data_IF_115330661896
#
_entry.id   IF_115330661896
#
_cell.length_a   1.000
_cell.length_b   1.000
_cell.length_c   1.000
_cell.angle_alpha   90.00
_cell.angle_beta   90.00
_cell.angle_gamma   90.00
#
_symmetry.space_group_name_H-M   'P 1'
#
loop_
_entity.id
_entity.type
_entity.pdbx_description
1 polymer ?
#
# COMPACT_ATOMS: atom_id res chain seq x y z
N UNK A 1 -27.17 36.84 -26.41
CA UNK A 1 -25.80 35.96 -25.83
C UNK A 1 -26.57 34.46 -25.13
N UNK A 2 -26.05 33.72 -25.83
CA UNK A 2 -26.62 31.90 -25.24
C UNK A 2 -26.73 31.50 -24.00
N UNK A 3 -27.45 30.95 -23.09
CA UNK A 3 -27.95 30.71 -21.68
C UNK A 3 -26.80 29.85 -20.72
N UNK A 4 -25.81 29.51 -22.49
CA UNK A 4 -24.58 28.18 -21.53
C UNK A 4 -23.48 28.72 -21.22
N UNK A 5 -23.49 30.11 -21.40
CA UNK A 5 -21.92 30.55 -21.02
C UNK A 5 -22.69 30.97 -19.18
N UNK A 6 -23.30 31.78 -18.51
CA UNK A 6 -23.96 31.87 -17.39
C UNK A 6 -24.07 30.65 -16.46
N UNK A 7 -24.69 29.48 -16.65
CA UNK A 7 -24.85 27.91 -15.80
C UNK A 7 -23.48 27.59 -15.86
N UNK A 8 -22.34 27.76 -16.73
CA UNK A 8 -20.74 27.02 -16.44
C UNK A 8 -20.26 28.69 -15.53
N UNK A 9 -20.46 29.81 -15.67
CA UNK A 9 -20.08 30.49 -14.40
C UNK A 9 -20.31 30.19 -13.02
N UNK A 10 -21.79 30.14 -13.01
CA UNK A 10 -22.51 29.76 -12.06
C UNK A 10 -21.95 28.57 -11.21
N UNK A 11 -21.56 27.80 -12.10
CA UNK A 11 -21.06 26.23 -11.62
C UNK A 11 -19.74 26.34 -11.03
N UNK A 12 -18.96 26.89 -12.24
CA UNK A 12 -17.29 27.33 -11.33
C UNK A 12 -17.23 27.74 -10.05
N UNK A 13 -18.55 29.10 -9.96
CA UNK A 13 -18.43 29.76 -8.82
C UNK A 13 -18.91 28.64 -7.42
N UNK A 14 -20.18 27.90 -7.63
CA UNK A 14 -20.07 26.46 -6.64
C UNK A 14 -19.11 25.67 -6.37
N UNK A 15 -18.64 25.27 -7.47
CA UNK A 15 -17.08 24.01 -7.15
C UNK A 15 -16.60 25.04 -6.29
N UNK A 16 -15.65 26.26 -6.66
CA UNK A 16 -15.27 27.51 -6.05
C UNK A 16 -15.58 27.31 -4.34
N UNK A 17 -16.69 27.76 -4.44
CA UNK A 17 -17.38 28.07 -2.58
C UNK A 17 -17.34 26.52 -2.34
N UNK A 18 -17.73 25.35 -2.80
CA UNK A 18 -17.52 24.23 -2.18
C UNK A 18 -15.79 23.52 -1.81
N UNK A 19 -14.90 24.01 -2.88
CA UNK A 19 -13.27 23.94 -2.52
C UNK A 19 -13.02 24.18 -1.44
N UNK A 20 -13.41 25.75 -0.79
CA UNK A 20 -13.52 26.73 0.15
C UNK A 20 -14.29 26.19 1.54
N UNK A 21 -15.28 25.22 1.35
CA UNK A 21 -16.08 24.35 2.62
C UNK A 21 -15.57 23.44 3.12
N UNK A 22 -14.70 22.48 2.28
CA UNK A 22 -13.91 21.61 3.05
C UNK A 22 -12.90 22.46 3.99
N UNK A 23 -13.56 22.44 5.48
CA UNK A 23 -12.00 22.74 6.30
C UNK A 23 -11.10 21.99 6.60
N UNK A 24 -10.31 22.14 5.28
CA UNK A 24 -8.78 21.77 5.14
C UNK A 24 -7.80 22.49 6.14
N UNK A 25 -6.89 21.78 6.50
CA UNK A 25 -5.98 22.81 7.50
C UNK A 25 -5.26 23.72 6.25
N UNK A 26 -4.90 24.96 6.51
CA UNK A 26 -3.86 25.34 5.78
C UNK A 26 -2.64 24.58 5.96
N UNK A 27 -2.10 24.09 4.86
CA UNK A 27 -0.44 24.01 4.66
C UNK A 27 0.39 25.45 5.16
N UNK A 28 1.71 25.14 5.77
CA UNK A 28 2.24 23.85 6.27
C UNK A 28 1.96 24.08 8.05
N UNK A 29 1.44 24.96 8.50
CA UNK A 29 1.40 25.12 9.56
C UNK A 29 0.87 24.33 10.73
N UNK A 30 0.73 23.30 10.60
CA UNK A 30 0.30 22.02 11.73
C UNK A 30 1.29 21.77 12.83
N UNK A 31 1.42 22.53 14.12
CA UNK A 31 2.44 22.79 14.66
C UNK A 31 2.72 20.86 15.01
N UNK A 32 4.10 20.57 15.27
CA UNK A 32 4.11 18.79 15.29
C UNK A 32 3.50 19.62 17.19
N UNK A 33 2.53 18.80 17.70
CA UNK A 33 2.50 18.95 18.83
C UNK A 33 3.33 18.52 20.12
N UNK A 34 3.29 19.31 21.19
CA UNK A 34 4.55 19.20 22.18
C UNK A 34 4.28 17.66 22.90
N UNK A 35 5.69 17.14 21.95
CA UNK A 35 5.70 15.99 22.85
C UNK A 35 5.12 15.43 23.88
N UNK A 36 4.51 14.79 24.13
CA UNK A 36 3.68 13.82 25.63
C UNK A 36 4.90 14.08 26.30
N UNK A 37 5.37 14.08 28.01
CA UNK A 37 6.54 13.94 28.57
C UNK A 37 6.34 11.99 28.57
N UNK A 38 7.51 11.52 28.92
CA UNK A 38 7.19 9.99 29.59
C UNK A 38 6.28 9.66 30.93
N UNK A 39 6.28 10.37 31.44
CA UNK A 39 5.73 10.66 32.99
C UNK A 39 4.08 10.80 32.31
N UNK A 40 3.90 11.45 31.29
CA UNK A 40 2.00 11.04 30.75
C UNK A 40 2.07 10.64 29.78
N UNK A 41 2.84 9.55 29.11
CA UNK A 41 3.11 8.24 28.06
C UNK A 41 2.85 7.37 29.05
N UNK A 42 3.46 7.07 30.17
CA UNK A 42 3.41 5.89 31.09
C UNK A 42 2.02 5.80 32.03
N UNK A 43 1.45 7.30 32.37
CA UNK A 43 0.10 7.33 32.35
C UNK A 43 -1.28 6.78 31.36
N UNK A 44 -0.98 7.40 30.47
CA UNK A 44 -1.94 6.59 29.61
C UNK A 44 -1.77 5.42 29.87
N UNK A 45 -0.34 4.80 29.15
CA UNK A 45 -0.31 3.25 29.38
C UNK A 45 -0.85 2.38 29.81
N UNK A 46 -0.49 2.91 31.49
CA UNK A 46 -1.45 2.61 32.83
C UNK A 46 -2.84 2.13 32.54
N UNK A 47 -3.22 3.03 32.13
CA UNK A 47 -4.81 2.94 31.41
C UNK A 47 -5.92 2.54 30.22
N UNK A 48 -4.54 2.32 29.00
CA UNK A 48 -5.26 2.44 28.02
C UNK A 48 -5.10 0.72 27.50
N UNK A 49 -6.77 0.56 26.77
CA UNK A 49 -7.53 -0.71 27.08
C UNK A 49 -7.29 -0.71 25.10
N UNK A 50 -6.23 -1.76 24.45
CA UNK A 50 -6.60 -1.98 22.82
C UNK A 50 -8.04 -2.69 22.73
N UNK A 51 -7.89 -2.06 21.62
CA UNK A 51 -9.40 -2.99 21.12
C UNK A 51 -9.10 -3.76 19.83
N UNK A 52 -9.73 -5.04 19.77
CA UNK A 52 -9.43 -6.28 18.79
C UNK A 52 -10.78 -7.26 18.64
N UNK A 53 -11.17 -6.42 17.69
CA UNK A 53 -12.36 -6.71 17.40
C UNK A 53 -11.61 -8.47 15.97
N UNK A 54 -12.95 -9.15 16.54
CA UNK A 54 -12.84 -10.32 15.26
C UNK A 54 -13.73 -10.71 14.25
N UNK A 55 -14.04 -10.93 12.92
CA UNK A 55 -14.77 -11.57 12.18
C UNK A 55 -14.20 -12.61 11.48
N UNK A 56 -15.52 -12.91 10.63
CA UNK A 56 -15.31 -14.40 10.08
C UNK A 56 -15.85 -13.99 8.78
N UNK A 57 -15.55 -13.28 7.94
CA UNK A 57 -16.31 -12.77 6.41
C UNK A 57 -15.42 -13.43 5.55
N UNK A 58 -15.76 -14.77 4.74
CA UNK A 58 -15.15 -15.33 3.71
C UNK A 58 -14.72 -14.37 2.30
N UNK A 59 -13.32 -14.64 2.03
CA UNK A 59 -12.64 -13.97 0.93
C UNK A 59 -12.39 -15.12 -0.03
N UNK A 60 -12.60 -14.56 -0.86
CA UNK A 60 -12.78 -15.46 -2.41
C UNK A 60 -11.28 -16.17 -2.23
N UNK A 61 -10.47 -15.99 -2.05
CA UNK A 61 -8.80 -16.50 -2.02
C UNK A 61 -8.16 -16.54 -0.45
N UNK A 62 -8.22 -15.45 0.32
CA UNK A 62 -7.92 -15.94 1.69
C UNK A 62 -8.81 -15.16 2.53
N UNK A 63 -8.88 -15.28 3.99
CA UNK A 63 -9.87 -15.09 5.14
C UNK A 63 -9.37 -14.26 5.69
N UNK A 64 -8.62 -13.87 5.95
CA UNK A 64 -7.01 -13.02 6.69
C UNK A 64 -6.28 -12.65 5.57
N UNK A 65 -5.85 -11.11 5.86
CA UNK A 65 -4.73 -10.01 5.22
C UNK A 65 -4.28 -9.32 6.05
N UNK A 66 -2.71 -9.82 5.79
CA UNK A 66 -1.78 -9.48 6.58
C UNK A 66 -0.45 -8.66 5.79
N UNK A 67 0.00 -7.33 6.12
CA UNK A 67 0.80 -7.05 5.44
C UNK A 67 2.35 -6.42 6.77
N UNK A 68 3.59 -7.19 6.11
CA UNK A 68 4.57 -6.64 7.35
C UNK A 68 5.99 -5.71 6.25
N UNK A 69 5.74 -4.25 6.95
CA UNK A 69 6.58 -3.32 6.16
C UNK A 69 8.13 -3.31 6.39
N UNK A 70 9.11 -3.37 5.94
CA UNK A 70 10.49 -3.26 6.11
C UNK A 70 11.03 -1.94 5.59
N UNK A 71 11.98 -1.55 5.16
CA UNK A 71 12.85 0.03 5.62
C UNK A 71 13.69 -0.30 4.32
N UNK A 72 13.36 0.54 3.33
CA UNK A 72 14.73 1.15 2.48
C UNK A 72 15.86 0.69 1.94
N UNK A 73 15.56 -0.42 1.28
CA UNK A 73 16.61 -1.54 1.04
C UNK A 73 16.10 -1.57 -0.87
N UNK A 74 16.99 -1.74 -1.86
CA UNK A 74 16.94 -2.02 -3.00
C UNK A 74 16.63 -3.27 -3.03
N UNK A 75 15.97 -3.88 -4.71
CA UNK A 75 15.27 -5.05 -4.80
C UNK A 75 16.48 -5.91 -4.68
N UNK A 76 17.49 -5.22 -5.31
CA UNK A 76 19.02 -6.55 -5.86
C UNK A 76 19.35 -6.94 -4.44
N UNK A 77 19.66 -5.74 -3.21
CA UNK A 77 20.31 -5.95 -2.16
C UNK A 77 19.57 -6.93 -1.42
N UNK A 78 18.44 -6.66 -0.95
CA UNK A 78 17.30 -7.83 -0.39
C UNK A 78 17.54 -9.13 -0.94
N UNK A 79 17.63 -9.20 -2.31
CA UNK A 79 17.57 -10.18 -3.09
C UNK A 79 18.52 -11.50 -2.69
N UNK A 80 19.72 -10.58 -2.35
CA UNK A 80 21.33 -11.11 -2.30
C UNK A 80 21.23 -11.56 -0.75
N UNK A 81 19.88 -11.59 0.20
CA UNK A 81 20.64 -11.64 1.45
C UNK A 81 20.12 -12.95 1.74
N UNK A 82 20.82 -13.92 2.14
CA UNK A 82 20.18 -15.71 2.53
C UNK A 82 18.83 -15.48 3.34
N UNK A 83 18.98 -14.54 4.05
CA UNK A 83 17.60 -14.58 4.75
C UNK A 83 16.11 -14.51 4.08
N UNK A 84 16.24 -13.56 3.32
CA UNK A 84 15.46 -13.01 2.21
C UNK A 84 14.99 -14.44 1.12
N UNK A 85 15.94 -14.71 1.06
CA UNK A 85 16.00 -15.66 -0.26
C UNK A 85 15.20 -17.16 0.44
N UNK A 86 15.79 -17.13 1.68
CA UNK A 86 14.74 -18.38 2.67
C UNK A 86 13.15 -17.87 2.76
N UNK A 87 12.78 -16.79 2.89
CA UNK A 87 11.62 -16.14 3.28
C UNK A 87 10.97 -16.20 1.17
N UNK A 88 11.63 -15.69 0.18
CA UNK A 88 11.20 -16.30 -0.66
C UNK A 88 10.98 -17.62 -1.26
N UNK A 89 11.45 -18.74 -0.64
CA UNK A 89 11.36 -19.96 -0.48
C UNK A 89 9.61 -20.39 -0.24
N UNK A 90 9.55 -19.68 0.77
CA UNK A 90 8.70 -20.51 1.79
C UNK A 90 6.79 -19.74 0.99
N UNK A 91 7.12 -18.77 0.20
CA UNK A 91 5.76 -18.04 -0.46
C UNK A 91 6.16 -17.74 -2.08
N UNK A 92 5.55 -16.76 -3.03
CA UNK A 92 5.62 -16.24 -3.92
C UNK A 92 6.70 -14.92 -4.00
N UNK A 93 7.57 -14.95 -5.05
CA UNK A 93 8.36 -13.94 -4.75
C UNK A 93 7.83 -12.89 -5.95
N UNK A 94 7.00 -11.40 -5.01
CA UNK A 94 6.93 -10.12 -6.26
C UNK A 94 8.04 -9.95 -7.05
N UNK A 95 8.34 -10.29 -8.23
CA UNK A 95 9.99 -9.84 -8.59
C UNK A 95 9.12 -8.41 -9.82
N UNK A 96 8.29 -7.80 -9.58
CA UNK A 96 7.76 -6.77 -10.59
C UNK A 96 6.93 -5.85 -9.74
N UNK A 97 7.40 -5.59 -8.17
CA UNK A 97 6.46 -4.94 -7.05
C UNK A 97 7.06 -3.02 -6.67
N UNK A 98 6.91 -2.40 -6.65
CA UNK A 98 7.31 -0.70 -6.55
C UNK A 98 6.56 -0.09 -5.45
N UNK A 99 7.75 0.81 -4.75
CA UNK A 99 7.10 1.97 -3.61
C UNK A 99 6.58 2.70 -4.83
N UNK A 100 5.84 3.87 -4.80
CA UNK A 100 5.29 4.91 -5.61
C UNK A 100 6.13 6.15 -5.11
N UNK A 101 6.31 6.47 -4.17
CA UNK A 101 7.64 7.84 -4.23
C UNK A 101 8.79 7.85 -3.35
N UNK A 102 9.18 9.03 -2.40
CA UNK A 102 10.03 9.22 -1.63
C UNK A 102 9.72 10.53 -0.98
N UNK A 103 9.94 10.67 1.01
CA UNK A 103 10.48 9.18 1.79
C UNK A 103 9.28 8.55 1.77
N UNK A 104 9.72 7.40 2.47
CA UNK A 104 9.05 6.41 3.47
C UNK A 104 7.47 7.06 3.54
N UNK A 105 6.93 7.93 4.70
CA UNK A 105 5.48 8.26 4.64
C UNK A 105 4.55 8.17 3.63
N UNK A 106 4.89 9.29 2.52
CA UNK A 106 3.64 8.63 1.78
C UNK A 106 3.91 7.36 1.23
N UNK A 107 4.67 6.68 1.17
CA UNK A 107 4.61 5.24 0.78
C UNK A 107 3.36 4.67 1.87
N UNK A 108 3.63 4.64 3.26
CA UNK A 108 2.66 4.27 4.03
C UNK A 108 1.00 4.86 4.07
N UNK A 109 1.27 6.26 3.79
CA UNK A 109 0.10 6.72 3.25
C UNK A 109 -0.57 6.19 2.11
N UNK A 110 -0.18 5.83 0.86
CA UNK A 110 -0.59 5.48 -0.24
C UNK A 110 -1.13 4.34 0.45
N UNK A 111 -0.63 3.20 0.80
CA UNK A 111 -1.07 2.19 1.05
C UNK A 111 -2.22 1.59 1.71
N UNK A 112 -2.97 2.56 2.74
CA UNK A 112 -3.57 2.88 3.61
C UNK A 112 -4.76 3.82 2.84
N UNK A 113 -4.95 4.69 2.27
CA UNK A 113 -5.30 5.74 1.77
C UNK A 113 -5.87 5.92 -0.20
N UNK A 114 -4.74 5.29 -0.68
CA UNK A 114 -5.24 5.22 -2.01
C UNK A 114 -4.10 5.91 -2.85
N UNK A 115 -3.60 7.06 -1.90
CA UNK A 115 -2.97 8.09 -2.69
C UNK A 115 -1.89 8.91 -1.90
N UNK A 116 -0.93 9.50 -2.38
CA UNK A 116 0.32 10.06 -1.35
C UNK A 116 -0.35 11.70 -1.08
N UNK A 117 -1.30 12.57 -1.55
CA UNK A 117 -1.26 14.26 -1.84
C UNK A 117 -0.37 14.91 -1.99
N UNK A 118 0.53 14.33 -2.85
CA UNK A 118 1.60 14.97 -3.18
C UNK A 118 3.21 15.29 -2.12
N UNK A 119 2.31 14.30 -0.67
CA UNK A 119 3.28 14.38 0.30
C UNK A 119 4.88 13.96 -0.34
N UNK A 120 5.91 15.16 0.28
CA UNK A 120 7.56 14.67 0.01
C UNK A 120 7.99 14.83 1.27
N UNK A 121 7.71 14.36 2.44
CA UNK A 121 8.29 14.55 4.05
C UNK A 121 7.89 13.52 4.78
N UNK A 122 8.77 13.45 5.90
CA UNK A 122 8.56 12.49 7.05
C UNK A 122 7.86 13.06 8.41
N UNK A 123 7.48 15.04 8.12
CA UNK A 123 6.83 15.76 9.31
C UNK A 123 5.58 14.91 9.61
N UNK A 124 5.28 15.86 10.76
CA UNK A 124 4.10 15.72 11.54
C UNK A 124 2.62 15.80 10.48
N UNK A 125 1.92 14.83 10.13
CA UNK A 125 0.59 14.71 9.74
C UNK A 125 -0.65 14.11 10.18
N UNK A 126 -1.27 15.26 10.04
CA UNK A 126 -3.26 14.26 9.94
C UNK A 126 -3.80 14.92 9.22
N UNK A 127 -4.41 13.35 8.03
CA UNK A 127 -5.03 13.71 7.51
C UNK A 127 -6.55 14.23 7.80
N UNK A 128 -6.92 15.21 6.72
CA UNK A 128 -8.74 15.44 6.99
C UNK A 128 -9.37 13.99 7.11
N UNK A 129 -10.41 14.17 8.29
CA UNK A 129 -11.37 13.21 8.94
C UNK A 129 -12.40 13.05 7.52
N UNK A 130 -12.25 13.82 6.63
CA UNK A 130 -13.36 13.23 5.80
C UNK A 130 -12.45 12.58 4.56
N UNK A 131 -11.18 12.21 4.66
CA UNK A 131 -10.20 11.32 3.93
C UNK A 131 -10.74 9.95 4.55
N UNK A 132 -11.42 8.85 3.35
CA UNK A 132 -11.35 7.73 3.46
C UNK A 132 -10.25 6.73 3.65
N UNK A 133 -10.33 5.65 4.05
CA UNK A 133 -8.89 4.74 4.11
C UNK A 133 -9.32 3.26 3.97
N UNK A 134 -8.44 2.20 3.47
CA UNK A 134 -9.10 1.10 3.10
C UNK A 134 -10.00 0.61 5.02
N UNK A 135 -9.65 0.92 6.21
CA UNK A 135 -10.53 0.64 7.26
C UNK A 135 -12.20 0.78 6.93
N UNK A 136 -12.30 1.90 6.14
CA UNK A 136 -13.86 1.85 5.74
C UNK A 136 -14.22 1.19 4.42
N UNK A 137 -13.33 1.01 3.50
CA UNK A 137 -13.91 -0.31 3.04
C UNK A 137 -14.01 -1.24 3.40
N UNK A 138 -13.41 -1.95 4.63
CA UNK A 138 -13.50 -2.81 5.55
C UNK A 138 -15.02 -3.31 6.32
N UNK A 139 -15.00 -1.96 7.09
CA UNK A 139 -16.47 -1.31 7.70
C UNK A 139 -17.53 -1.34 6.88
N UNK A 140 -17.77 -1.18 5.52
CA UNK A 140 -18.99 -1.41 4.67
C UNK A 140 -19.14 -2.97 4.98
N UNK A 141 -18.51 -4.13 4.93
CA UNK A 141 -18.88 -5.87 4.97
C UNK A 141 -18.27 -6.28 6.73
N UNK A 142 -18.16 -5.20 7.28
CA UNK A 142 -17.58 -5.47 8.87
C UNK A 142 -16.75 -6.24 9.42
N UNK A 143 -15.12 -6.46 8.44
CA UNK A 143 -14.43 -6.76 8.15
C UNK A 143 -13.52 -6.32 9.19
N UNK A 144 -13.02 -6.90 10.60
CA UNK A 144 -12.40 -6.69 11.45
C UNK A 144 -10.78 -6.42 11.38
N UNK A 145 -10.32 -4.99 11.18
CA UNK A 145 -9.23 -4.64 11.46
C UNK A 145 -8.16 -4.19 12.45
N UNK A 146 -6.74 -4.33 12.23
CA UNK A 146 -6.04 -3.57 13.57
C UNK A 146 -4.80 -3.29 13.00
N UNK A 147 -3.57 -2.61 13.27
CA UNK A 147 -2.68 -1.94 13.07
C UNK A 147 -2.11 -2.93 14.35
N UNK A 148 -0.47 -2.98 14.30
CA UNK A 148 0.44 -3.33 14.62
C UNK A 148 1.80 -2.90 14.47
N UNK A 149 2.32 -1.77 16.09
CA UNK A 149 3.32 -1.07 15.95
C UNK A 149 4.54 -1.86 16.97
N UNK A 150 5.68 -2.33 16.68
CA UNK A 150 6.63 -2.55 17.23
C UNK A 150 7.21 -1.34 18.08
N UNK A 151 7.01 -1.46 19.50
CA UNK A 151 7.80 -0.59 20.55
C UNK A 151 6.43 0.73 20.81
N UNK A 152 5.51 0.75 20.17
CA UNK A 152 4.17 1.52 20.41
C UNK A 152 4.14 1.56 21.88
N UNK A 153 4.15 2.83 22.71
CA UNK A 153 3.72 2.96 24.40
C UNK A 153 2.50 2.09 24.69
N UNK A 154 1.60 2.39 24.15
CA UNK A 154 -0.04 2.13 24.04
C UNK A 154 -0.82 2.07 23.21
N UNK A 155 -1.73 1.64 23.04
CA UNK A 155 -2.81 1.57 22.18
C UNK A 155 -3.72 2.86 21.76
N UNK A 156 -3.54 3.01 20.84
CA UNK A 156 -4.25 4.65 19.83
C UNK A 156 -3.26 5.76 20.71
N UNK A 157 -1.64 5.85 20.87
CA UNK A 157 -1.39 6.40 20.54
C UNK A 157 -0.53 7.33 19.39
N UNK A 158 -0.68 8.54 19.62
CA UNK A 158 -0.57 9.58 18.62
C UNK A 158 0.72 10.50 18.09
N UNK A 159 1.64 10.03 19.55
CA UNK A 159 2.93 11.12 19.12
C UNK A 159 3.72 10.61 17.97
N UNK A 160 4.66 11.95 18.34
CA UNK A 160 5.44 11.89 17.18
C UNK A 160 6.23 10.47 16.66
N UNK A 161 7.60 10.17 17.81
CA UNK A 161 8.44 9.29 17.95
C UNK A 161 8.23 8.73 19.83
N UNK A 162 8.40 7.52 19.73
CA UNK A 162 8.77 7.11 20.79
C UNK A 162 9.81 6.12 21.38
N UNK A 163 10.99 7.09 22.02
CA UNK A 163 12.65 6.45 22.38
C UNK A 163 12.27 5.04 22.48
N UNK A 164 13.47 4.57 22.48
CA UNK A 164 14.10 3.55 23.63
C UNK A 164 14.39 3.47 24.88
N UNK A 165 13.62 3.15 25.94
CA UNK A 165 13.76 3.49 26.54
C UNK A 165 15.73 3.07 27.39
N UNK A 166 16.49 2.41 27.02
CA UNK A 166 17.60 2.40 27.08
C UNK A 166 18.92 2.88 26.33
N UNK A 167 18.29 3.05 25.06
CA UNK A 167 19.82 3.67 24.24
C UNK A 167 19.34 5.20 24.00
N UNK A 168 17.91 5.30 24.07
CA UNK A 168 17.76 6.80 23.90
C UNK A 168 17.89 6.95 22.06
N UNK A 169 17.84 6.39 21.46
CA UNK A 169 17.27 6.04 19.56
C UNK A 169 16.02 5.91 19.53
N UNK A 170 15.87 6.58 18.26
CA UNK A 170 14.49 6.30 17.79
C UNK A 170 13.41 4.90 17.95
N UNK A 171 12.72 4.32 18.17
CA UNK A 171 12.22 2.95 18.36
C UNK A 171 11.03 3.18 17.43
N UNK A 172 9.72 3.65 17.82
CA UNK A 172 8.66 3.40 17.40
C UNK A 172 8.94 5.34 16.63
N UNK A 173 8.27 4.88 15.23
CA UNK A 173 8.40 6.83 14.95
C UNK A 173 6.89 6.49 13.71
N UNK A 174 5.96 7.86 13.94
CA UNK A 174 4.76 7.95 13.19
C UNK A 174 4.82 7.63 11.90
N UNK A 175 5.91 7.89 11.66
CA UNK A 175 5.56 7.82 9.85
C UNK A 175 5.52 6.58 9.36
N UNK A 176 6.19 5.32 9.92
CA UNK A 176 6.18 4.06 9.93
C UNK A 176 4.86 3.85 10.31
N UNK A 177 3.38 4.46 11.10
CA UNK A 177 2.44 4.19 11.21
C UNK A 177 0.90 4.76 10.50
N UNK A 178 0.53 4.18 9.32
CA UNK A 178 -0.34 4.43 7.99
C UNK A 178 -1.24 4.97 8.86
N UNK A 179 -2.33 3.69 9.50
CA UNK A 179 -3.62 4.63 9.85
C UNK A 179 -3.57 5.83 10.99
N UNK A 180 -2.59 6.03 11.94
CA UNK A 180 -2.58 7.14 12.97
C UNK A 180 -2.03 8.65 12.15
N UNK A 181 -1.85 8.79 10.75
CA UNK A 181 -1.92 10.10 10.31
C UNK A 181 -3.66 10.31 9.44
N UNK A 182 -4.50 9.34 9.77
CA UNK A 182 -5.78 9.58 9.23
C UNK A 182 -6.75 10.28 10.56
N UNK A 183 -7.00 11.14 10.57
CA UNK A 183 -8.14 11.54 11.39
C UNK A 183 -9.31 10.83 11.45
N UNK A 184 -9.78 10.46 10.48
CA UNK A 184 -10.91 9.51 10.26
C UNK A 184 -10.74 8.35 11.25
N UNK A 185 -9.55 7.93 11.12
CA UNK A 185 -9.42 6.75 12.42
C UNK A 185 -9.24 7.62 13.11
N UNK A 186 -8.63 8.41 13.80
CA UNK A 186 -7.79 8.80 15.26
C UNK A 186 -8.57 9.92 15.73
N UNK A 187 -9.71 10.33 15.51
CA UNK A 187 -11.42 10.90 15.59
C UNK A 187 -12.01 9.91 16.65
N UNK A 188 -11.71 8.88 16.31
CA UNK A 188 -12.77 7.98 16.82
C UNK A 188 -11.94 6.97 17.75
N UNK A 189 -12.30 6.94 19.15
CA UNK A 189 -11.77 6.16 20.01
C UNK A 189 -11.16 4.77 19.90
N UNK A 190 -12.74 4.31 19.73
CA UNK A 190 -12.38 2.73 19.58
C UNK A 190 -11.58 2.73 18.21
N UNK A 191 -11.74 3.25 17.03
CA UNK A 191 -10.76 2.78 15.98
C UNK A 191 -9.50 3.27 16.38
N UNK A 192 -9.16 4.14 16.67
CA UNK A 192 -7.71 4.45 17.38
C UNK A 192 -7.19 3.62 18.46
N UNK A 193 -7.61 2.41 19.10
CA UNK A 193 -7.36 1.90 20.25
C UNK A 193 -7.21 0.02 19.09
N UNK A 194 -7.64 0.14 18.23
CA UNK A 194 -7.33 -0.39 16.98
C UNK A 194 -5.81 -0.78 16.44
N UNK A 195 -5.22 0.12 16.94
CA UNK A 195 -3.54 0.77 16.70
C UNK A 195 -2.80 0.08 17.82
N UNK A 196 -2.28 -0.93 17.75
CA UNK A 196 -2.11 -1.25 18.86
C UNK A 196 -0.30 -2.12 18.54
N UNK A 197 0.55 -2.43 19.57
CA UNK A 197 1.34 -2.68 20.10
C UNK A 197 1.76 -4.46 19.65
N UNK A 198 3.13 -4.50 19.46
CA UNK A 198 3.55 -6.31 19.42
C UNK A 198 3.11 -6.80 20.31
N UNK A 199 2.88 -6.65 21.86
CA UNK A 199 2.63 -7.33 22.67
C UNK A 199 1.42 -7.67 22.65
N UNK A 200 0.61 -7.10 22.18
CA UNK A 200 -0.67 -6.96 21.91
C UNK A 200 -1.20 -8.10 20.87
N UNK A 201 -0.30 -7.83 19.69
CA UNK A 201 0.07 -9.31 18.46
C UNK A 201 0.28 -10.50 19.14
N UNK A 202 0.96 -10.67 20.33
CA UNK A 202 1.28 -11.97 20.87
C UNK A 202 -0.33 -12.58 22.02
N UNK A 203 -0.46 -11.44 22.11
CA UNK A 203 -1.62 -12.08 22.75
C UNK A 203 -2.84 -12.14 22.33
N UNK A 204 -3.29 -11.35 20.57
CA UNK A 204 -4.38 -12.01 20.42
C UNK A 204 -4.34 -13.19 19.33
N UNK A 205 -2.69 -13.39 18.81
CA UNK A 205 -2.58 -14.99 18.30
C UNK A 205 -2.93 -15.87 19.43
N UNK A 206 -2.29 -15.69 20.56
CA UNK A 206 -2.64 -16.45 21.83
C UNK A 206 -4.10 -17.01 22.42
N UNK A 207 -4.38 -15.68 22.12
CA UNK A 207 -6.33 -15.99 22.43
C UNK A 207 -7.20 -15.89 21.16
N UNK A 208 -6.66 -16.62 20.20
CA UNK A 208 -7.05 -16.32 18.73
C UNK A 208 -8.15 -15.19 18.28
N UNK A 209 -7.56 -14.12 18.85
CA UNK A 209 -8.20 -12.95 18.51
C UNK A 209 -8.27 -11.90 17.28
N UNK A 210 -6.80 -12.42 16.43
CA UNK A 210 -6.50 -12.06 15.42
C UNK A 210 -7.12 -10.91 14.30
N UNK A 211 -7.60 -10.09 13.99
CA UNK A 211 -8.22 -9.43 12.95
C UNK A 211 -8.29 -10.35 11.71
N UNK A 212 -9.50 -10.00 10.74
CA UNK A 212 -9.07 -10.31 9.10
C UNK A 212 -8.13 -9.58 8.60
N UNK A 213 -7.82 -8.32 8.44
CA UNK A 213 -6.87 -7.16 8.04
C UNK A 213 -5.85 -6.89 9.15
N UNK A 214 -4.61 -6.77 9.04
CA UNK A 214 -3.78 -6.15 10.06
C UNK A 214 -2.75 -5.52 8.89
N UNK A 215 -2.08 -3.96 9.38
CA UNK A 215 -0.89 -3.66 8.90
C UNK A 215 0.02 -4.21 10.34
N UNK A 216 1.38 -4.40 10.48
CA UNK A 216 2.39 -4.64 10.76
C UNK A 216 3.52 -3.81 10.37
N UNK A 217 4.43 -3.22 11.57
CA UNK A 217 5.32 -2.19 11.29
C UNK A 217 6.28 -2.54 12.64
N UNK A 218 8.00 -3.46 12.47
CA UNK A 218 9.00 -3.64 13.51
C UNK A 218 9.02 -2.09 13.51
N UNK A 219 10.30 -2.10 14.78
CA UNK A 219 10.46 -0.98 15.35
C UNK A 219 11.67 -0.42 14.22
N UNK A 220 12.26 1.00 14.03
CA UNK A 220 13.30 1.53 13.02
C UNK A 220 14.75 0.38 13.53
N UNK A 221 14.79 -0.14 14.27
CA UNK A 221 16.35 -1.13 14.26
C UNK A 221 15.97 -2.48 13.53
N UNK A 222 14.77 -2.97 14.09
CA UNK A 222 14.35 -4.40 13.18
C UNK A 222 13.87 -4.27 12.02
N UNK A 223 13.57 -2.96 11.44
CA UNK A 223 12.80 -2.96 9.93
C UNK A 223 13.81 -2.68 8.93
N UNK A 224 14.99 -2.68 9.77
CA UNK A 224 16.28 -2.14 8.62
C UNK A 224 16.71 -0.84 8.45
N UNK A 225 15.97 0.26 9.08
CA UNK A 225 16.36 1.64 8.76
C UNK A 225 17.31 2.11 9.48
N UNK A 226 17.19 1.91 10.62
CA UNK A 226 17.98 2.58 10.95
C UNK A 226 20.02 1.49 11.92
N UNK A 227 19.72 0.08 11.04
CA UNK A 227 20.64 -1.06 11.15
C UNK A 227 20.72 -0.97 9.58
N UNK A 228 20.90 -2.32 8.97
CA UNK A 228 21.05 -2.76 7.83
C UNK A 228 19.90 -4.19 7.48
N UNK A 229 20.56 -4.51 5.88
CA UNK A 229 19.45 -5.53 5.02
C UNK A 229 19.63 -6.48 6.09
N UNK A 230 21.35 -7.08 6.37
CA UNK A 230 21.75 -8.59 7.00
C UNK A 230 20.90 -8.58 8.51
N UNK A 231 21.46 -7.35 9.33
CA UNK A 231 19.96 -7.19 10.54
C UNK A 231 18.88 -7.52 10.22
N UNK A 232 17.62 -6.56 9.86
CA UNK A 232 16.40 -6.58 9.84
C UNK A 232 16.18 -8.56 9.32
N UNK A 233 16.71 -8.80 7.84
CA UNK A 233 16.09 -9.88 7.12
C UNK A 233 16.50 -11.28 8.05
N UNK A 234 17.39 -10.64 9.37
CA UNK A 234 17.62 -12.01 10.38
C UNK A 234 16.63 -12.27 11.12
N UNK A 235 16.17 -10.72 11.88
CA UNK A 235 15.20 -10.24 12.79
C UNK A 235 13.66 -11.20 12.06
N UNK A 236 13.52 -10.64 10.88
CA UNK A 236 12.54 -10.61 9.79
C UNK A 236 12.43 -12.12 10.03
N UNK A 237 13.15 -13.07 9.41
CA UNK A 237 13.39 -14.71 9.08
C UNK A 237 12.83 -15.38 10.85
N UNK A 238 13.29 -14.60 11.84
CA UNK A 238 13.05 -15.65 12.98
C UNK A 238 11.23 -14.85 13.54
N UNK A 239 10.86 -13.89 13.19
CA UNK A 239 9.62 -13.64 13.50
C UNK A 239 8.93 -14.09 12.76
N UNK A 240 9.00 -14.14 11.48
CA UNK A 240 8.19 -14.62 10.56
C UNK A 240 8.06 -16.78 10.27
N UNK A 241 9.08 -16.82 10.66
CA UNK A 241 9.15 -18.62 10.98
C UNK A 241 8.06 -19.15 12.12
N UNK A 242 8.04 -18.22 12.74
CA UNK A 242 7.26 -18.36 14.42
C UNK A 242 6.04 -18.38 13.58
N UNK A 243 5.35 -17.22 13.22
CA UNK A 243 4.35 -17.34 12.38
C UNK A 243 3.62 -18.68 11.10
N UNK A 244 4.65 -18.79 10.40
CA UNK A 244 4.36 -19.96 9.89
C UNK A 244 4.39 -21.17 10.06
N UNK A 245 4.56 -21.45 11.06
CA UNK A 245 4.71 -22.53 12.23
C UNK A 245 3.12 -22.55 12.97
N UNK A 246 2.77 -21.53 13.26
CA UNK A 246 1.60 -20.89 13.60
C UNK A 246 0.27 -21.51 13.21
N UNK A 247 -0.33 -22.49 13.26
CA UNK A 247 -1.43 -23.16 12.55
C UNK A 247 -2.58 -22.27 12.74
N UNK A 248 -2.91 -21.07 13.62
CA UNK A 248 -3.92 -20.32 13.88
C UNK A 248 -3.65 -19.02 12.89
N UNK A 249 -2.66 -18.47 12.75
CA UNK A 249 -2.14 -17.59 12.07
C UNK A 249 -1.95 -18.15 10.45
N UNK A 250 -1.47 -19.06 10.26
CA UNK A 250 -1.64 -19.74 8.87
C UNK A 250 -2.93 -19.79 8.09
N UNK A 251 -3.91 -20.06 8.91
CA UNK A 251 -5.24 -20.87 8.64
C UNK A 251 -6.05 -19.58 7.65
N UNK A 252 -5.81 -20.11 6.43
CA UNK A 252 -6.38 -19.25 4.99
C UNK A 252 -5.81 -17.76 4.97
N UNK A 253 -4.76 -17.22 5.42
CA UNK A 253 -4.29 -16.80 5.86
C UNK A 253 -3.26 -15.66 4.51
N UNK A 254 -3.18 -14.80 3.70
CA UNK A 254 -2.45 -14.59 2.41
C UNK A 254 -1.34 -12.94 3.86
N UNK A 255 -0.01 -13.49 3.27
CA UNK A 255 1.21 -12.33 4.30
C UNK A 255 1.34 -11.67 3.51
N UNK A 256 1.44 -10.42 2.89
CA UNK A 256 2.49 -9.44 2.20
C UNK A 256 3.72 -9.21 3.44
N UNK A 257 4.90 -9.37 2.68
CA UNK A 257 6.30 -9.01 3.05
C UNK A 257 6.46 -8.10 2.20
N UNK A 258 6.78 -6.81 2.75
CA UNK A 258 7.65 -6.19 1.53
C UNK A 258 8.18 -5.19 2.32
N UNK A 259 9.12 -4.04 1.37
CA UNK A 259 9.80 -2.69 1.68
C UNK A 259 8.97 -1.36 1.26
N UNK A 260 8.93 -0.41 1.98
CA UNK A 260 7.97 0.56 1.49
C UNK A 260 8.52 1.38 0.70
N UNK A 261 9.95 1.32 0.20
CA UNK A 261 10.78 2.16 -1.12
C UNK A 261 12.28 1.70 -0.76
N UNK A 262 13.16 1.87 -2.32
CA UNK A 262 14.29 1.41 -2.58
C UNK A 262 14.93 2.41 -1.59
N UNK A 263 16.42 2.27 -1.18
CA UNK A 263 17.77 3.13 -0.65
C UNK A 263 18.13 4.32 -1.73
N UNK A 264 17.47 4.56 -2.94
CA UNK A 264 17.45 5.75 -3.95
C UNK A 264 18.30 5.48 -5.20
N UNK A 265 19.31 4.16 -5.22
CA UNK A 265 20.25 3.81 -6.09
C UNK A 265 19.24 2.55 -7.17
N UNK A 266 17.19 2.97 -7.57
CA UNK A 266 16.60 2.16 -8.31
C UNK A 266 15.37 3.06 -8.99
N UNK A 267 14.94 2.25 -9.32
CA UNK A 267 13.59 2.65 -9.77
C UNK A 267 12.54 2.53 -9.17
N UNK A 268 12.28 2.42 -7.91
CA UNK A 268 11.64 2.12 -6.41
C UNK A 268 11.59 0.84 -6.30
N UNK A 269 12.02 -0.08 -7.23
CA UNK A 269 11.48 -1.53 -7.27
C UNK A 269 11.94 -2.11 -5.59
N UNK A 270 10.88 -2.89 -5.12
CA UNK A 270 11.41 -3.68 -3.63
C UNK A 270 11.27 -4.86 -3.78
N UNK A 271 11.90 -5.65 -2.63
CA UNK A 271 11.38 -7.21 -2.43
C UNK A 271 10.41 -7.22 -1.98
N UNK A 272 9.08 -7.98 -2.35
CA UNK A 272 8.09 -8.41 -1.78
C UNK A 272 7.47 -9.92 -1.96
N UNK A 273 7.11 -10.18 -1.10
CA UNK A 273 7.03 -12.07 -0.96
C UNK A 273 5.22 -11.86 -0.56
N UNK A 274 4.78 -12.73 -1.11
CA UNK A 274 3.34 -13.34 -0.13
C UNK A 274 3.87 -14.95 0.43
N UNK A 275 3.39 -14.78 1.80
CA UNK A 275 3.34 -15.93 2.55
C UNK A 275 1.93 -16.26 2.87
N UNK A 276 2.14 -17.26 3.75
CA UNK A 276 0.90 -17.30 4.80
C UNK A 276 0.20 -19.02 3.68
N UNK A 277 -0.86 -19.20 4.36
CA UNK A 277 -1.61 -20.61 4.14
C UNK A 277 -2.36 -20.54 3.34
N UNK A 278 -2.79 -19.58 2.68
CA UNK A 278 -3.71 -19.29 1.39
C UNK A 278 -3.07 -19.66 0.50
N UNK A 279 -1.47 -19.37 0.47
CA UNK A 279 -0.56 -19.91 -0.71
C UNK A 279 -1.09 -21.64 -1.02
N UNK A 280 -1.20 -21.77 -2.40
CA UNK A 280 -0.95 -23.56 -2.61
C UNK A 280 0.42 -23.65 -2.72
N UNK A 281 0.80 -25.25 -1.93
CA UNK A 281 1.99 -25.67 -1.96
C UNK A 281 3.09 -25.52 -2.93
N UNK A 282 2.36 -25.77 -4.25
CA UNK A 282 2.91 -25.88 -6.18
C UNK A 282 3.45 -24.37 -6.14
N UNK A 283 2.95 -23.24 -5.44
CA UNK A 283 3.20 -22.55 -5.92
C UNK A 283 4.20 -21.35 -5.24
N UNK A 284 4.72 -22.36 -3.74
CA UNK A 284 5.88 -21.55 -2.84
C UNK A 284 7.29 -21.93 -3.82
N UNK A 285 8.24 -20.94 -3.16
CA UNK A 285 9.49 -20.53 -4.53
C UNK A 285 9.43 -20.37 -5.92
N UNK A 286 8.01 -20.19 -6.09
CA UNK A 286 7.66 -19.59 -7.35
C UNK A 286 7.91 -18.18 -7.47
N UNK A 287 7.90 -17.53 -8.83
CA UNK A 287 7.98 -16.46 -9.08
C UNK A 287 6.45 -15.58 -9.70
N UNK A 288 6.16 -14.38 -9.56
CA UNK A 288 5.12 -13.53 -10.22
C UNK A 288 5.82 -12.23 -10.52
N UNK A 289 5.64 -11.71 -11.78
CA UNK A 289 6.32 -10.37 -12.21
C UNK A 289 5.19 -9.68 -13.08
N UNK A 290 4.06 -9.99 -12.84
CA UNK A 290 2.67 -8.67 -12.65
C UNK A 290 3.40 -7.43 -11.84
N UNK A 291 3.00 -6.50 -12.80
CA UNK A 291 3.82 -5.26 -12.18
C UNK A 291 2.51 -4.68 -10.64
N UNK A 292 3.10 -4.56 -9.83
CA UNK A 292 2.68 -4.00 -8.63
C UNK A 292 2.85 -2.76 -7.78
N UNK A 293 1.90 -2.15 -7.24
CA UNK A 293 2.11 -1.16 -6.21
C UNK A 293 1.89 -1.33 -4.92
N UNK A 294 2.18 -0.12 -3.73
CA UNK A 294 1.15 0.04 -2.48
C UNK A 294 -0.17 -0.21 -2.92
N UNK A 295 -1.01 1.03 -3.96
CA UNK A 295 -2.18 0.56 -4.65
C UNK A 295 -2.53 -0.69 -4.06
N UNK A 296 -1.97 -1.79 -4.66
CA UNK A 296 -2.24 -2.98 -5.11
C UNK A 296 -2.73 -3.80 -3.65
N UNK A 297 -1.99 -3.51 -2.58
CA UNK A 297 -2.97 -3.90 -1.40
C UNK A 297 -4.47 -3.57 -1.13
N UNK A 298 -4.29 -2.33 -1.56
CA UNK A 298 -6.47 -1.91 -1.17
C UNK A 298 -7.18 -2.73 -2.45
N UNK A 299 -6.81 -2.38 -3.55
CA UNK A 299 -7.43 -3.60 -4.85
C UNK A 299 -7.33 -5.11 -4.74
N UNK A 300 -6.31 -5.49 -3.83
CA UNK A 300 -6.28 -7.14 -3.84
C UNK A 300 -7.40 -7.35 -2.99
N UNK A 301 -7.40 -6.75 -1.59
CA UNK A 301 -8.26 -6.70 -0.20
C UNK A 301 -10.02 -6.63 -0.78
N UNK A 302 -10.04 -5.28 -1.62
CA UNK A 302 -11.46 -5.17 -2.16
C UNK A 302 -12.06 -6.04 -3.26
N UNK A 303 -11.06 -6.72 -4.05
CA UNK A 303 -11.68 -7.51 -4.71
C UNK A 303 -11.75 -9.13 -4.29
N UNK A 304 -10.95 -9.46 -3.07
CA UNK A 304 -11.13 -10.70 -2.74
C UNK A 304 -12.19 -10.99 -1.62
N UNK A 305 -13.25 -9.32 -1.08
CA UNK A 305 -14.00 -9.40 -0.27
C UNK A 305 -15.16 -8.77 -1.13
N UNK A 306 -14.92 -8.06 -2.21
CA UNK A 306 -16.04 -7.70 -2.90
C UNK A 306 -16.70 -6.21 -2.30
N UNK A 307 -15.37 -5.45 -1.96
CA UNK A 307 -15.39 -4.06 -1.60
C UNK A 307 -15.25 -3.43 -2.47
N UNK A 308 -16.13 -1.90 -2.10
CA UNK A 308 -15.69 -1.06 -3.07
C UNK A 308 -14.46 -0.03 -3.36
N UNK A 309 -13.67 0.35 -3.86
CA UNK A 309 -12.50 1.34 -3.92
C UNK A 309 -12.83 2.52 -3.05
N UNK A 310 -11.41 3.39 -3.08
CA UNK A 310 -11.47 4.39 -2.36
C UNK A 310 -11.68 5.11 -3.62
N UNK A 311 -11.62 5.31 -4.91
CA UNK A 311 -11.80 6.00 -6.24
C UNK A 311 -10.24 7.15 -6.73
N UNK A 312 -9.09 6.39 -5.80
CA UNK A 312 -7.79 6.34 -6.11
C UNK A 312 -7.07 5.37 -6.59
N UNK A 313 -5.54 6.00 -6.42
CA UNK A 313 -5.04 4.78 -7.78
C UNK A 313 -5.24 3.23 -6.90
N UNK A 314 -5.83 3.09 -6.14
CA UNK A 314 -6.27 2.14 -5.69
C UNK A 314 -7.60 1.32 -6.92
N UNK A 315 -8.18 2.32 -7.55
CA UNK A 315 -9.16 2.20 -8.21
C UNK A 315 -8.48 1.08 -9.67
N UNK A 316 -7.26 2.07 -10.07
CA UNK A 316 -6.89 1.16 -11.48
C UNK A 316 -5.81 0.56 -11.15
N UNK A 317 -4.97 0.00 -10.00
CA UNK A 317 -4.00 -1.11 -9.84
C UNK A 317 -4.51 -2.38 -9.88
N UNK A 318 -3.47 -2.83 -10.31
CA UNK A 318 -3.08 -4.77 -10.60
C UNK A 318 -3.36 -5.17 -9.35
N UNK A 319 -4.17 -6.41 -8.86
CA UNK A 319 -4.38 -7.18 -7.99
C UNK A 319 -3.43 -8.61 -8.10
N UNK A 320 -3.29 -8.91 -6.78
CA UNK A 320 -2.14 -9.98 -6.64
C UNK A 320 -3.05 -11.10 -7.49
N UNK A 321 -1.77 -11.81 -8.02
CA UNK A 321 -2.64 -12.99 -8.76
C UNK A 321 -3.23 -13.96 -8.64
N UNK A 322 -2.98 -14.69 -7.27
CA UNK A 322 -3.66 -15.05 -6.29
C UNK A 322 -5.18 -15.12 -5.91
N UNK A 323 -5.70 -13.49 -6.23
CA UNK A 323 -6.91 -13.13 -6.02
C UNK A 323 -7.34 -12.81 -7.64
N UNK A 324 -6.46 -12.51 -8.88
CA UNK A 324 -7.04 -12.33 -9.95
C UNK A 324 -7.80 -13.65 -10.51
N UNK A 325 -6.98 -14.49 -10.23
CA UNK A 325 -7.23 -15.99 -10.45
C UNK A 325 -8.26 -16.20 -9.65
N UNK A 326 -9.15 -15.95 -9.36
CA UNK A 326 -10.28 -16.82 -8.46
C UNK A 326 -11.46 -15.05 -8.86
N UNK A 327 -11.21 -14.41 -8.76
CA UNK A 327 -12.64 -13.30 -9.91
C UNK A 327 -12.05 -12.98 -11.17
N UNK A 328 -11.55 -13.59 -11.79
CA UNK A 328 -11.54 -13.36 -13.21
C UNK A 328 -10.96 -12.10 -13.69
N UNK A 329 -10.43 -11.27 -12.49
CA UNK A 329 -10.19 -9.93 -12.93
C UNK A 329 -8.78 -10.08 -13.96
N UNK A 330 -8.39 -9.52 -14.88
CA UNK A 330 -7.34 -9.28 -15.99
C UNK A 330 -6.19 -8.25 -15.51
N UNK A 331 -5.26 -8.65 -15.42
CA UNK A 331 -3.97 -7.36 -14.41
C UNK A 331 -3.78 -6.99 -16.02
N UNK A 332 -2.75 -5.40 -15.36
CA UNK A 332 -2.71 -4.96 -17.03
C UNK A 332 -0.89 -5.15 -17.26
N UNK A 333 -0.77 -5.63 -17.89
CA UNK A 333 0.79 -5.55 -18.31
C UNK A 333 0.94 -4.13 -18.50
N UNK A 334 2.34 -3.59 -17.55
CA UNK A 334 2.89 -2.43 -17.83
C UNK A 334 4.33 -2.81 -17.81
N UNK A 335 4.82 -1.80 -19.10
CA UNK A 335 6.07 -1.85 -19.81
C UNK A 335 6.77 -0.65 -18.85
N UNK A 336 7.28 -0.99 -17.62
CA UNK A 336 8.21 -0.57 -16.60
C UNK A 336 9.35 0.57 -16.85
N UNK A 337 9.84 0.50 -18.26
CA UNK A 337 11.47 0.85 -18.68
C UNK A 337 11.28 2.21 -18.34
N UNK A 338 10.63 3.04 -18.91
CA UNK A 338 10.47 4.65 -18.21
C UNK A 338 9.58 5.31 -16.94
N UNK A 339 8.90 4.05 -16.25
CA UNK A 339 8.43 4.28 -15.30
C UNK A 339 8.95 4.52 -14.27
N UNK A 340 9.09 5.97 -13.45
CA UNK A 340 9.04 6.75 -12.29
C UNK A 340 8.24 7.03 -11.29
N UNK A 341 8.99 6.21 -10.29
CA UNK A 341 8.09 6.08 -9.02
C UNK A 341 9.11 6.91 -7.64
N UNK A 342 9.89 7.33 -8.23
CA UNK A 342 10.83 8.28 -7.01
C UNK A 342 10.70 9.66 -6.89
N UNK A 343 9.10 10.12 -7.72
CA UNK A 343 8.96 11.65 -7.95
C UNK A 343 6.98 11.85 -7.46
N UNK A 344 6.98 12.57 -6.76
CA UNK A 344 5.89 13.34 -6.48
C UNK A 344 4.73 13.87 -7.29
N UNK A 345 3.30 14.42 -7.44
CA UNK A 345 2.76 15.47 -7.97
C UNK A 345 2.20 16.31 -7.08
N UNK A 346 2.05 17.45 -7.77
CA UNK A 346 1.95 18.92 -7.16
C UNK A 346 0.94 18.61 -6.22
N UNK A 347 0.81 19.06 -5.01
CA UNK A 347 -0.66 18.40 -3.80
C UNK A 347 -0.58 19.61 -2.38
N UNK A 348 -1.21 18.93 -1.85
CA UNK A 348 -1.51 19.83 -0.70
C UNK A 348 -0.20 19.62 0.69
N UNK A 349 0.33 18.18 0.76
CA UNK A 349 0.84 17.61 1.51
C UNK A 349 2.56 17.63 0.96
N UNK A 350 2.96 18.52 0.07
CA UNK A 350 3.83 18.98 -0.67
C UNK A 350 5.00 20.02 0.03
N UNK A 351 6.07 19.66 0.99
CA UNK A 351 6.74 21.08 1.21
C UNK A 351 8.09 21.45 0.45
N UNK A 352 7.82 20.91 -0.81
CA UNK A 352 9.04 20.94 -2.15
C UNK A 352 10.31 20.16 -2.22
N UNK A 353 10.64 18.99 -1.34
CA UNK A 353 11.46 18.51 -1.60
C UNK A 353 12.21 17.63 -2.36
N UNK A 354 10.81 17.14 -3.29
CA UNK A 354 10.66 16.64 -5.08
C UNK A 354 9.69 17.19 -5.58
N UNK A 355 8.30 17.47 -4.93
CA UNK A 355 7.31 17.67 -5.13
C UNK A 355 6.85 19.50 -5.10
N UNK A 356 5.73 19.78 -5.77
CA UNK A 356 5.54 20.93 -5.72
C UNK A 356 4.35 21.62 -4.78
N UNK A 357 4.51 22.36 -4.18
CA UNK A 357 2.93 22.70 -3.19
C UNK A 357 1.85 23.39 -3.79
N UNK A 358 0.93 22.56 -4.09
CA UNK A 358 -0.50 22.72 -4.34
C UNK A 358 -1.71 22.97 -3.13
N UNK A 359 -2.60 23.96 -3.28
CA UNK A 359 -3.45 24.00 -2.49
C UNK A 359 -4.93 23.20 -2.55
N UNK A 360 -4.78 22.47 -3.76
CA UNK A 360 -5.68 21.34 -4.58
C UNK A 360 -5.61 20.14 -4.01
N UNK A 361 -6.64 19.79 -3.42
CA UNK A 361 -7.02 18.38 -2.70
C UNK A 361 -7.56 17.92 -4.31
N UNK A 362 -6.50 16.53 -4.48
CA UNK A 362 -7.22 15.91 -5.14
C UNK A 362 -8.11 14.89 -5.10
N UNK A 363 -9.05 15.03 -6.15
CA UNK A 363 -10.69 14.82 -6.36
C UNK A 363 -10.45 13.28 -7.34
N UNK A 364 -10.91 12.06 -6.53
CA UNK A 364 -11.47 11.00 -6.59
C UNK A 364 -12.29 10.50 -7.94
N UNK A 365 -11.89 9.03 -8.47
CA UNK A 365 -13.08 9.03 -9.82
C UNK A 365 -14.01 8.33 -8.56
N UNK A 366 -15.28 9.00 -9.11
CA UNK A 366 -16.88 8.41 -8.19
C UNK A 366 -17.88 7.42 -8.94
N UNK A 367 -17.38 7.62 -10.60
CA UNK A 367 -18.13 6.43 -11.19
C UNK A 367 -17.55 5.43 -11.48
N UNK A 368 -16.42 5.04 -11.42
CA UNK A 368 -15.74 4.17 -11.99
C UNK A 368 -16.13 2.42 -11.42
N UNK A 369 -15.75 1.42 -12.25
CA UNK A 369 -16.00 0.28 -11.33
C UNK A 369 -14.71 -0.07 -10.51
N UNK A 370 -13.74 0.13 -10.87
CA UNK A 370 -12.34 0.18 -10.24
C UNK A 370 -11.92 -2.28 -10.77
N UNK A 371 -10.93 -1.87 -9.87
CA UNK A 371 -10.04 -3.31 -10.30
C UNK A 371 -10.81 -4.49 -9.06
N UNK A 372 -11.88 -3.65 -8.41
CA UNK A 372 -12.32 -4.69 -7.28
C UNK A 372 -13.86 -5.19 -7.77
N UNK A 373 -14.41 -3.94 -8.93
CA UNK A 373 -15.40 -4.24 -9.51
C UNK A 373 -16.44 -4.08 -8.98
N UNK A 374 -16.62 -3.69 -8.14
CA UNK A 374 -17.64 -2.86 -7.11
C UNK A 374 -17.91 -1.92 -7.34
N UNK A 375 -17.71 -0.66 -8.11
CA UNK A 375 -17.55 0.80 -7.86
C UNK A 375 -16.50 1.71 -6.80
N UNK A 376 -17.12 2.39 -6.52
CA UNK A 376 -16.53 3.22 -5.25
C UNK A 376 -17.07 3.32 -4.01
N UNK A 377 -16.47 3.95 -3.11
CA UNK A 377 -17.26 3.77 -1.61
C UNK A 377 -18.21 5.05 -1.47
N UNK A 378 -19.46 4.93 -1.69
CA UNK A 378 -20.46 5.86 -1.24
C UNK A 378 -20.41 7.00 -0.21
N UNK A 379 -19.76 7.04 0.61
CA UNK A 379 -19.26 8.35 1.23
C UNK A 379 -18.34 9.02 0.10
N UNK A 380 -17.47 8.64 -0.24
CA UNK A 380 -16.58 9.14 -1.32
C UNK A 380 -17.44 10.11 -2.60
N UNK A 381 -18.23 8.88 -2.73
CA UNK A 381 -19.07 9.55 -4.38
C UNK A 381 -19.71 10.67 -3.93
N UNK A 382 -20.65 10.81 -2.28
CA UNK A 382 -21.22 11.57 -1.73
C UNK A 382 -20.36 12.89 -1.37
N UNK A 383 -19.15 12.58 -1.20
CA UNK A 383 -18.41 13.95 -1.21
C UNK A 383 -17.55 14.83 -2.24
N UNK A 384 -17.36 14.06 -3.29
CA UNK A 384 -17.04 14.35 -4.38
C UNK A 384 -18.18 14.18 -5.37
N UNK A 385 -19.51 14.24 -5.59
CA UNK A 385 -20.48 14.19 -6.44
C UNK A 385 -20.60 15.64 -7.08
N UNK A 386 -20.69 15.65 -8.24
CA UNK A 386 -20.31 16.73 -9.48
C UNK A 386 -18.98 17.52 -9.39
N UNK A 387 -18.09 16.89 -8.69
CA UNK A 387 -16.64 16.77 -8.90
C UNK A 387 -15.66 16.12 -10.46
N UNK A 388 -14.89 16.80 -10.45
CA UNK A 388 -13.79 16.14 -11.99
C UNK A 388 -12.80 15.39 -11.12
N UNK A 389 -12.23 14.42 -11.59
CA UNK A 389 -11.21 13.56 -10.87
C UNK A 389 -10.11 14.49 -11.42
N UNK A 390 -9.22 14.52 -10.66
CA UNK A 390 -7.72 15.42 -10.57
C UNK A 390 -6.82 14.65 -11.73
N UNK A 391 -7.08 13.41 -11.32
CA UNK A 391 -6.13 12.13 -12.24
C UNK A 391 -6.20 11.12 -13.14
N UNK A 392 -6.27 10.50 -13.53
CA UNK A 392 -6.68 9.19 -14.42
C UNK A 392 -6.87 7.93 -13.56
N UNK A 393 -7.23 7.98 -12.19
CA UNK A 393 -6.84 7.23 -11.29
C UNK A 393 -7.60 5.71 -11.34
N UNK A 394 -8.07 5.51 -13.05
CA UNK A 394 -8.47 3.74 -13.59
C UNK A 394 -7.01 3.77 -14.26
N UNK A 395 -5.94 4.37 -14.26
CA UNK A 395 -4.85 3.90 -14.45
C UNK A 395 -3.88 2.81 -13.17
N UNK A 396 -2.90 1.76 -13.95
CA UNK A 396 -2.66 0.88 -13.25
C UNK A 396 -1.26 1.24 -12.56
N UNK A 397 -0.94 2.54 -12.87
CA UNK A 397 0.53 3.43 -12.43
C UNK A 397 -0.11 4.96 -12.10
N UNK A 398 0.50 5.44 -11.32
CA UNK A 398 0.11 7.00 -11.05
C UNK A 398 1.15 7.90 -11.62
N UNK A 399 -0.19 9.03 -11.86
CA UNK A 399 0.39 10.40 -12.03
C UNK A 399 0.73 9.91 -14.13
N UNK A 400 -0.73 9.79 -14.92
CA UNK A 400 -0.66 9.27 -16.21
C UNK A 400 -0.05 10.31 -17.27
N UNK A 401 -0.23 9.39 -18.48
CA UNK A 401 0.31 10.03 -19.54
C UNK A 401 -0.61 11.62 -20.18
N UNK A 402 -1.57 12.05 -19.42
CA UNK A 402 -2.64 13.27 -19.53
C UNK A 402 -1.37 14.36 -18.95
N UNK A 403 -1.19 13.92 -17.65
CA UNK A 403 -0.72 14.97 -16.65
C UNK A 403 0.52 15.16 -15.91
N UNK A 404 1.19 14.40 -16.38
CA UNK A 404 2.28 14.05 -15.61
C UNK A 404 3.90 13.18 -16.27
N UNK A 405 4.56 13.03 -15.23
CA UNK A 405 5.82 12.05 -15.64
C UNK A 405 6.29 10.90 -16.19
N UNK A 406 5.04 9.43 -15.97
CA UNK A 406 4.78 8.70 -16.61
C UNK A 406 4.07 8.87 -17.76
N UNK A 407 3.86 9.79 -18.89
CA UNK A 407 3.45 10.42 -19.63
C UNK A 407 3.85 9.45 -20.97
N UNK A 408 4.57 8.39 -21.01
CA UNK A 408 5.15 7.59 -22.08
C UNK A 408 5.18 6.35 -21.26
N UNK A 409 4.57 5.52 -20.33
CA UNK A 409 4.68 4.67 -20.04
C UNK A 409 3.51 4.19 -20.18
N UNK A 410 3.44 2.63 -20.80
CA UNK A 410 2.03 1.66 -21.38
C UNK A 410 1.77 1.07 -20.95
N UNK A 411 0.60 0.61 -20.89
CA UNK A 411 -0.11 -0.29 -19.97
C UNK A 411 -1.26 -0.95 -21.29
N UNK A 412 -0.99 -2.14 -20.79
CA UNK A 412 -2.07 -3.21 -22.19
C UNK A 412 -3.08 -4.21 -21.07
N UNK A 413 -4.11 -3.76 -21.41
CA UNK A 413 -5.28 -5.74 -20.73
C UNK A 413 -4.74 -6.50 -21.62
N UNK A 414 -4.46 -8.14 -21.29
CA UNK A 414 -4.55 -9.19 -22.28
C UNK A 414 -6.04 -9.14 -22.09
N UNK A 415 -6.52 -9.70 -23.75
CA UNK A 415 -7.69 -10.21 -23.98
C UNK A 415 -7.88 -11.78 -23.64
N UNK A 416 -8.71 -12.13 -22.67
CA UNK A 416 -9.24 -13.27 -22.50
C UNK A 416 -10.18 -13.60 -23.74
N UNK A 417 -9.45 -14.43 -24.55
CA UNK A 417 -10.65 -15.35 -25.77
C UNK A 417 -11.86 -15.15 -25.74
N UNK A 418 -12.75 -14.87 -24.51
CA UNK A 418 -13.88 -15.21 -24.49
C UNK A 418 -14.86 -13.87 -23.81
N UNK A 419 -14.92 -12.88 -25.04
CA UNK A 419 -15.75 -11.96 -25.02
C UNK A 419 -17.52 -12.17 -24.59
N UNK A 420 -17.78 -11.84 -23.40
CA UNK A 420 -18.96 -11.61 -23.38
C UNK A 420 -19.63 -10.00 -23.41
N UNK A 421 -20.00 -9.41 -24.61
CA UNK A 421 -20.41 -8.07 -24.57
C UNK A 421 -21.24 -7.30 -23.62
N UNK A 422 -20.46 -6.08 -22.86
CA UNK A 422 -21.14 -5.23 -22.30
C UNK A 422 -20.51 -4.00 -23.55
N UNK A 423 -21.11 -3.27 -23.59
CA UNK A 423 -21.20 -1.72 -24.81
C UNK A 423 -20.95 -0.93 -22.99
N UNK A 424 -19.64 -0.27 -23.02
CA UNK A 424 -19.42 0.75 -22.43
C UNK A 424 -18.73 1.76 -22.82
N UNK A 425 -18.96 3.28 -23.45
CA UNK A 425 -18.18 3.89 -24.65
C UNK A 425 -16.86 4.13 -23.66
N UNK A 426 -15.75 3.81 -24.32
CA UNK A 426 -14.20 4.21 -23.63
C UNK A 426 -13.96 4.80 -24.91
N UNK A 427 -13.68 6.00 -24.96
CA UNK A 427 -13.06 6.65 -25.94
C UNK A 427 -11.59 7.05 -24.88
N UNK A 428 -10.62 6.37 -25.67
CA UNK A 428 -9.06 7.55 -25.21
C UNK A 428 -7.58 6.30 -24.45
N UNK A 429 -8.08 5.16 -24.77
CA UNK A 429 -6.99 4.84 -25.06
C UNK A 429 -6.79 3.19 -27.07
N UNK A 430 -5.30 4.40 -27.29
CA UNK A 430 -5.35 3.61 -28.48
C UNK A 430 -4.79 2.11 -28.75
N UNK A 431 -5.46 1.55 -29.09
CA UNK A 431 -5.10 0.00 -28.78
C UNK A 431 -4.29 -0.38 -30.66
N UNK A 432 -3.16 -0.57 -30.66
CA UNK A 432 -2.97 -1.14 -32.12
C UNK A 432 -3.07 -2.52 -31.78
N UNK A 433 -3.55 -2.86 -32.85
CA UNK A 433 -4.07 -4.04 -32.64
C UNK A 433 -2.39 -5.08 -33.84
N UNK A 434 -2.25 -6.28 -33.01
CA UNK A 434 -1.23 -6.58 -33.41
C UNK A 434 -1.98 -8.32 -33.59
N UNK A 435 -2.95 -8.61 -34.75
CA UNK A 435 -3.28 -10.26 -35.01
C UNK A 435 -1.73 -10.66 -35.43
N UNK A 436 -2.28 -12.32 -34.83
CA UNK A 436 -0.85 -12.97 -35.50
C UNK A 436 -0.67 -14.39 -34.97
N UNK A 437 -1.01 -15.61 -35.33
CA UNK A 437 -0.75 -17.05 -35.17
C UNK A 437 -0.08 -17.86 -34.07
N UNK A 438 -0.76 -18.78 -33.48
CA UNK A 438 -1.05 -19.97 -33.35
C UNK A 438 0.36 -20.84 -33.05
N UNK A 439 0.54 -21.51 -31.97
CA UNK A 439 0.52 -23.18 -32.10
C UNK A 439 1.89 -23.15 -31.57
N UNK A 440 2.26 -23.43 -30.40
CA UNK A 440 3.60 -24.79 -30.04
C UNK A 440 3.51 -25.28 -28.82
N UNK A 441 3.60 -26.35 -28.58
CA UNK A 441 3.82 -27.41 -27.00
C UNK A 441 5.02 -26.86 -26.30
N UNK A 442 4.93 -27.04 -25.25
CA UNK A 442 5.97 -27.01 -23.97
C UNK A 442 7.60 -27.20 -24.17
N UNK A 443 8.48 -26.50 -24.58
CA UNK A 443 10.07 -26.78 -24.07
C UNK A 443 10.39 -26.67 -23.14
N UNK A 444 10.74 -27.63 -22.39
CA UNK A 444 11.69 -27.37 -21.17
C UNK A 444 12.93 -27.21 -21.48
N UNK A 445 13.40 -25.99 -20.57
CA UNK A 445 14.29 -25.00 -20.68
C UNK A 445 15.33 -25.50 -19.45
N UNK A 446 16.57 -26.24 -19.88
CA UNK A 446 17.39 -26.84 -18.97
C UNK A 446 18.69 -25.70 -18.79
N UNK A 447 18.83 -25.03 -18.04
CA UNK A 447 19.96 -23.92 -17.64
C UNK A 447 21.29 -24.92 -17.53
N UNK A 448 21.99 -24.65 -17.96
CA UNK A 448 23.30 -25.06 -17.60
C UNK A 448 24.28 -23.90 -17.46
N UNK A 449 24.52 -24.00 -16.27
CA UNK A 449 25.52 -23.40 -15.60
C UNK A 449 26.94 -23.42 -15.76
N UNK A 450 27.58 -22.56 -16.20
CA UNK A 450 28.86 -22.20 -17.21
C UNK A 450 29.64 -21.44 -15.64
N UNK A 451 30.59 -22.53 -15.12
CA UNK A 451 31.35 -22.18 -14.03
C UNK A 451 33.12 -21.29 -15.36
N UNK A 452 32.75 -20.12 -15.08
CA UNK A 452 34.44 -19.46 -15.41
C UNK A 452 35.33 -19.46 -14.12
N UNK A 453 36.21 -20.30 -13.86
CA UNK A 453 37.40 -20.44 -12.94
C UNK A 453 38.07 -19.10 -13.49
N UNK A 454 38.66 -18.23 -12.79
CA UNK A 454 39.65 -17.64 -13.08
C UNK A 454 40.86 -17.86 -12.24
N UNK A 455 42.19 -18.14 -12.80
CA UNK A 455 43.42 -18.57 -11.87
C UNK A 455 43.45 -17.29 -11.14
N UNK A 456 44.10 -17.52 -10.39
CA UNK A 456 45.17 -16.74 -9.44
C UNK A 456 46.61 -16.34 -10.15
N UNK A 457 47.29 -15.14 -9.96
CA UNK A 457 48.24 -14.65 -10.44
C UNK A 457 49.13 -13.99 -8.68
N UNK A 458 49.79 -14.56 -8.03
CA UNK A 458 50.66 -14.36 -7.03
C UNK A 458 51.61 -12.83 -7.51
N UNK A 459 51.76 -11.88 -7.21
CA UNK A 459 53.19 -11.37 -6.87
C UNK A 459 53.48 -9.81 -6.74
N UNK A 460 53.76 -9.01 -5.59
CA UNK A 460 54.28 -8.67 -4.83
C UNK A 460 53.36 -7.87 -3.92
#
# INVERSE_FOLDING_TARGET
MPPSSLLKAANLKALLTRALTLNLPPYPDSPTPSGLSLSEIASAAATAVPESPVSNVPGLAFDRFYQLWMENTDFKVAAADENMQWLASQGILLTNYYGVTHPSMPNYCSSVGGDTWGMDHDNFVQMPSNISTVVDLLDTKGISWGEYQEHLPYAGFQGFNYSNQNTHTDDYVRRHNPLVLFDSVTNNDTRARQIKNFTTFEEDIKNKRLPQWAFITPNVTNDAHDTNITFGAKWERSWVANLLNNTYFMNNTLFLLTFDEDAYDGNNRVFSVLLGGAIPEHLKGTTDDTFYTHYSTIATVSANWGLPSLGRWDCGANIFEIVANKTGYVNYEVNTTNLRLNETYPGPEAIGWIGKYSPVWPVPVTDAQCSAGHGVLESVKAAFADSIPTYNYTSPYPWDAKNGYNADVTATRPTNGTATNTTSDDEGVTLSNAAGMAGGSPSSVTITLVLAGVLSWLFI
#
